data_IF_894665625309
#
_entry.id   IF_894665625309
#
_cell.length_a   1.000
_cell.length_b   1.000
_cell.length_c   1.000
_cell.angle_alpha   90.00
_cell.angle_beta   90.00
_cell.angle_gamma   90.00
#
_symmetry.space_group_name_H-M   'P 1'
#
loop_
_entity.id
_entity.type
_entity.pdbx_description
1 polymer ?
#
# COMPACT_ATOMS: atom_id res chain seq x y z
N UNK A 1 13.50 8.27 -9.43
CA UNK A 1 13.18 7.24 -8.36
C UNK A 1 11.78 7.59 -7.94
N UNK A 2 10.86 8.49 -7.99
CA UNK A 2 10.02 8.59 -7.10
C UNK A 2 8.67 8.12 -7.72
N UNK A 3 8.44 7.66 -9.02
CA UNK A 3 7.43 6.72 -9.38
C UNK A 3 7.35 5.41 -8.62
N UNK A 4 8.60 5.22 -8.56
CA UNK A 4 8.95 3.91 -7.49
C UNK A 4 8.90 3.38 -6.61
N UNK A 5 9.35 4.69 -5.71
CA UNK A 5 9.47 4.71 -4.17
C UNK A 5 8.06 4.41 -3.39
N UNK A 6 6.91 4.86 -3.90
CA UNK A 6 5.36 3.96 -3.03
C UNK A 6 5.06 2.87 -4.28
N UNK A 7 5.75 1.95 -4.53
CA UNK A 7 5.76 0.59 -5.32
C UNK A 7 7.09 -0.02 -4.94
N UNK A 8 8.23 0.22 -4.66
CA UNK A 8 9.16 -0.64 -5.02
C UNK A 8 10.39 -0.52 -4.17
N UNK A 9 10.89 -1.75 -3.33
CA UNK A 9 11.65 -1.70 -2.62
C UNK A 9 12.46 -0.90 -1.17
N UNK A 10 12.17 -1.61 -0.58
CA UNK A 10 12.77 -1.31 0.77
C UNK A 10 13.61 -2.50 1.10
N UNK A 11 14.61 -2.67 1.72
CA UNK A 11 15.39 -3.53 2.42
C UNK A 11 14.88 -4.49 3.15
N UNK A 12 14.04 -4.14 4.04
CA UNK A 12 13.47 -4.32 5.21
C UNK A 12 11.91 -3.57 5.23
N UNK A 13 11.30 -4.52 4.56
CA UNK A 13 9.93 -4.65 4.81
C UNK A 13 9.35 -5.38 6.39
N UNK A 14 9.27 -4.34 7.06
CA UNK A 14 8.95 -4.66 8.74
C UNK A 14 7.82 -5.27 9.26
N UNK A 15 6.91 -4.20 8.53
CA UNK A 15 5.37 -4.80 8.59
C UNK A 15 4.29 -4.88 7.54
N UNK A 16 3.19 -5.17 7.43
CA UNK A 16 2.37 -4.81 6.56
C UNK A 16 0.58 -5.16 7.25
N UNK A 17 0.16 -4.27 6.95
CA UNK A 17 -1.65 -4.51 6.81
C UNK A 17 -2.51 -4.55 6.00
N UNK A 18 -3.12 -5.32 6.41
CA UNK A 18 -4.30 -6.03 5.13
C UNK A 18 -5.96 -5.24 5.92
N UNK A 19 -6.21 -4.39 4.82
CA UNK A 19 -7.08 -4.00 5.39
C UNK A 19 -8.73 -4.45 4.48
N UNK A 20 -9.60 -4.82 4.81
CA UNK A 20 -10.54 -5.12 3.85
C UNK A 20 -11.70 -3.63 4.56
N UNK A 21 -11.80 -3.39 2.97
CA UNK A 21 -12.55 -1.85 2.87
C UNK A 21 -13.99 -2.80 1.27
N UNK A 22 -15.02 -2.24 2.04
CA UNK A 22 -16.47 -1.62 1.45
C UNK A 22 -16.39 -0.61 0.31
N UNK A 23 -16.47 -1.36 -1.30
CA UNK A 23 -16.35 -0.31 -2.64
C UNK A 23 -17.86 0.11 -2.33
N UNK A 24 -17.98 1.27 -2.63
CA UNK A 24 -18.99 2.54 -2.96
C UNK A 24 -18.65 3.08 -4.41
N UNK A 25 -19.55 2.97 -5.25
CA UNK A 25 -18.94 4.18 -6.64
C UNK A 25 -19.71 5.64 -6.18
N UNK A 26 -20.52 5.38 -5.60
CA UNK A 26 -21.44 6.79 -5.35
C UNK A 26 -20.98 7.25 -4.06
N UNK A 27 -20.19 6.68 -3.33
CA UNK A 27 -19.96 7.19 -1.95
C UNK A 27 -18.23 7.27 -1.55
N UNK A 28 -17.90 7.37 -0.40
CA UNK A 28 -16.77 6.85 0.53
C UNK A 28 -17.16 5.80 1.02
N UNK A 29 -15.64 4.64 0.08
CA UNK A 29 -15.44 3.42 0.49
C UNK A 29 -15.53 3.29 2.07
N UNK A 30 -16.16 2.41 2.62
CA UNK A 30 -16.26 1.84 4.10
C UNK A 30 -15.46 0.97 4.72
N UNK A 31 -14.64 1.42 5.64
CA UNK A 31 -13.58 0.69 6.37
C UNK A 31 -14.22 -0.78 7.20
N UNK A 32 -14.12 -2.01 7.02
CA UNK A 32 -14.72 -3.24 7.66
C UNK A 32 -14.02 -3.57 8.39
N UNK A 33 -12.44 -4.00 8.88
CA UNK A 33 -11.92 -4.33 9.49
C UNK A 33 -10.41 -4.89 8.94
N UNK A 34 -9.11 -4.95 9.44
CA UNK A 34 -8.12 -5.13 9.68
C UNK A 34 -7.10 -6.40 10.33
N UNK A 35 -6.09 -6.81 9.74
CA UNK A 35 -5.06 -7.72 10.27
C UNK A 35 -3.69 -6.80 10.05
N UNK A 36 -2.93 -6.60 10.99
CA UNK A 36 -1.68 -6.41 11.34
C UNK A 36 -0.68 -7.32 11.17
N UNK A 37 0.36 -7.37 10.54
CA UNK A 37 1.23 -8.48 9.92
C UNK A 37 2.61 -7.61 10.75
N UNK A 38 2.65 -7.64 12.05
CA UNK A 38 4.00 -7.29 13.07
C UNK A 38 4.28 -8.13 13.91
N UNK A 39 5.68 -8.15 13.85
CA UNK A 39 6.64 -8.11 12.85
C UNK A 39 6.07 -8.95 11.46
N UNK A 40 6.83 -8.67 10.63
CA UNK A 40 6.39 -9.14 9.14
C UNK A 40 7.19 -10.49 8.81
N UNK A 41 6.79 -12.02 8.94
CA UNK A 41 7.45 -12.93 9.27
C UNK A 41 6.00 -14.05 8.38
N UNK A 42 7.55 -15.12 8.08
CA UNK A 42 6.96 -16.02 7.66
C UNK A 42 5.63 -17.01 8.07
N UNK A 43 4.56 -16.93 7.09
CA UNK A 43 3.38 -17.88 7.86
C UNK A 43 2.51 -18.58 7.06
N UNK A 44 2.38 -19.95 7.08
CA UNK A 44 1.86 -20.85 6.63
C UNK A 44 0.07 -20.45 6.38
N UNK A 45 -0.82 -20.98 6.00
CA UNK A 45 -2.30 -19.97 5.69
C UNK A 45 -2.44 -20.08 6.68
N UNK A 46 -3.24 -19.22 7.40
CA UNK A 46 -3.79 -19.10 8.83
C UNK A 46 -4.97 -18.41 8.63
N UNK A 47 -6.39 -18.54 9.78
CA UNK A 47 -7.53 -17.32 9.67
C UNK A 47 -7.45 -17.07 10.51
N UNK A 48 -7.81 -15.27 10.73
CA UNK A 48 -7.35 -14.76 11.89
C UNK A 48 -9.16 -14.02 11.91
N UNK A 49 -9.12 -13.53 13.17
CA UNK A 49 -10.22 -12.39 13.24
C UNK A 49 -9.80 -10.84 12.83
N UNK A 50 -10.92 -10.47 12.38
CA UNK A 50 -10.34 -9.33 11.72
C UNK A 50 -11.10 -7.90 13.18
N UNK A 51 -10.08 -7.12 12.96
CA UNK A 51 -9.83 -5.86 14.05
C UNK A 51 -10.23 -4.60 13.52
N UNK A 52 -11.28 -4.04 14.19
CA UNK A 52 -11.71 -2.64 14.01
C UNK A 52 -10.84 -1.38 13.99
N UNK A 53 -10.94 -0.26 13.97
CA UNK A 53 -9.87 0.67 14.60
C UNK A 53 -8.93 1.34 16.26
N UNK A 54 -10.48 0.67 17.03
CA UNK A 54 -10.08 0.18 18.10
C UNK A 54 -9.00 -1.07 18.46
N UNK A 55 -9.21 -1.50 17.93
CA UNK A 55 -8.44 -3.10 17.77
C UNK A 55 -9.49 -4.09 18.38
N UNK A 56 -11.23 -4.30 18.48
CA UNK A 56 -11.74 -5.03 18.78
C UNK A 56 -12.45 -5.77 17.82
N UNK A 57 -12.04 -7.32 17.93
CA UNK A 57 -13.09 -7.93 16.72
C UNK A 57 -14.41 -7.40 16.45
N UNK A 58 -14.29 -7.20 14.53
CA UNK A 58 -15.26 -7.03 14.41
C UNK A 58 -16.22 -8.40 13.86
N UNK A 59 -17.45 -7.97 14.34
CA UNK A 59 -18.44 -8.85 14.49
C UNK A 59 -19.45 -9.29 13.35
N UNK A 60 -19.66 -10.43 12.70
CA UNK A 60 -20.13 -10.67 11.36
C UNK A 60 -21.86 -10.66 11.16
N UNK A 61 -22.88 -10.91 10.97
CA UNK A 61 -23.52 -10.58 10.24
C UNK A 61 -24.35 -11.91 11.06
N UNK A 62 -25.20 -11.60 11.98
CA UNK A 62 -26.27 -13.23 12.06
C UNK A 62 -26.77 -12.71 13.46
N UNK A 63 -27.94 -13.83 14.20
CA UNK A 63 -27.60 -14.20 15.67
C UNK A 63 -26.71 -15.05 16.57
N UNK A 64 -25.78 -15.71 14.96
CA UNK A 64 -24.75 -16.93 15.34
C UNK A 64 -23.82 -16.20 16.18
N UNK A 65 -23.37 -14.32 16.12
CA UNK A 65 -22.40 -13.89 16.79
C UNK A 65 -21.21 -14.84 16.35
N UNK A 66 -20.91 -14.76 15.34
CA UNK A 66 -19.74 -15.30 14.57
C UNK A 66 -18.86 -13.71 14.54
N UNK A 67 -17.40 -13.79 14.69
CA UNK A 67 -16.45 -12.70 14.12
C UNK A 67 -16.72 -12.69 12.75
N UNK A 68 -16.00 -11.97 11.91
CA UNK A 68 -15.61 -11.64 10.57
C UNK A 68 -13.90 -12.05 10.92
N UNK A 69 -13.58 -12.76 9.57
CA UNK A 69 -12.24 -13.75 9.74
C UNK A 69 -11.28 -13.40 8.24
N UNK A 70 -10.37 -13.50 8.11
CA UNK A 70 -9.61 -13.03 7.03
C UNK A 70 -8.54 -14.54 7.05
N UNK A 71 -8.40 -14.95 6.26
CA UNK A 71 -7.53 -16.44 5.73
C UNK A 71 -6.48 -15.63 4.82
N UNK A 72 -5.35 -15.71 5.02
CA UNK A 72 -3.66 -15.33 4.10
C UNK A 72 -2.68 -16.18 4.42
N UNK A 73 -1.68 -16.36 3.78
CA UNK A 73 -0.75 -16.63 4.14
C UNK A 73 0.68 -15.74 3.68
N UNK A 74 1.69 -15.83 4.25
CA UNK A 74 2.81 -15.01 3.70
C UNK A 74 4.10 -15.64 3.76
N UNK A 75 4.47 -15.45 2.67
CA UNK A 75 5.93 -16.65 1.92
C UNK A 75 7.28 -15.76 1.30
N UNK A 76 8.56 -15.69 1.90
CA UNK A 76 9.82 -15.65 1.47
C UNK A 76 10.19 -16.19 0.24
N UNK A 77 10.28 -15.02 -0.56
CA UNK A 77 11.38 -15.96 -2.32
C UNK A 77 12.75 -15.08 -2.44
N UNK A 78 13.24 -15.49 -2.36
CA UNK A 78 14.86 -15.28 -2.46
C UNK A 78 15.14 -15.22 -4.70
N UNK A 79 15.56 -14.22 -4.90
CA UNK A 79 16.06 -14.39 -6.27
C UNK A 79 17.66 -14.67 -6.42
N UNK A 80 17.82 -15.49 -7.64
CA UNK A 80 19.56 -15.65 -7.88
C UNK A 80 20.21 -13.99 -7.39
N UNK A 81 21.85 -15.06 -7.19
CA UNK A 81 22.25 -13.82 -7.16
C UNK A 81 22.73 -12.84 -8.43
N UNK A 82 23.44 -11.79 -8.36
CA UNK A 82 23.06 -10.63 -8.65
C UNK A 82 21.84 -9.96 -9.68
N UNK A 83 20.92 -10.00 -9.36
CA UNK A 83 19.45 -9.79 -8.95
C UNK A 83 19.59 -8.01 -8.06
N UNK A 84 18.90 -7.10 -8.97
CA UNK A 84 18.80 -5.74 -8.34
C UNK A 84 17.88 -6.26 -7.28
N UNK A 85 17.31 -7.19 -6.76
CA UNK A 85 16.50 -7.58 -5.47
C UNK A 85 17.21 -8.87 -5.11
N UNK A 86 16.95 -8.88 -3.61
CA UNK A 86 17.34 -10.09 -2.88
C UNK A 86 16.17 -10.94 -2.99
N UNK A 87 14.86 -10.37 -3.26
CA UNK A 87 13.71 -11.63 -3.13
C UNK A 87 12.75 -10.26 -3.04
N UNK A 88 11.79 -11.31 -2.63
CA UNK A 88 10.27 -10.29 -1.80
C UNK A 88 9.43 -10.94 -1.28
N UNK A 89 8.46 -10.55 -0.47
CA UNK A 89 7.47 -11.17 0.66
C UNK A 89 6.87 -11.19 -0.41
N UNK A 90 5.79 -12.34 -0.38
CA UNK A 90 4.63 -12.81 -1.14
C UNK A 90 3.44 -13.02 0.10
N UNK A 91 2.68 -12.29 -0.32
CA UNK A 91 1.38 -12.11 0.86
C UNK A 91 0.35 -12.62 0.15
N UNK A 92 0.03 -13.31 0.65
CA UNK A 92 -1.34 -14.02 0.09
C UNK A 92 -3.20 -13.92 0.39
N UNK A 93 -3.92 -13.24 -0.14
CA UNK A 93 -5.25 -13.04 0.34
C UNK A 93 -6.09 -13.99 -0.09
N UNK A 94 -6.12 -14.82 0.66
CA UNK A 94 -7.37 -16.35 0.36
C UNK A 94 -8.73 -15.73 0.05
N UNK A 95 -8.90 -15.53 1.67
CA UNK A 95 -10.26 -15.04 1.58
C UNK A 95 -10.92 -14.72 3.05
N UNK A 96 -12.02 -14.00 2.92
CA UNK A 96 -12.68 -13.33 4.22
C UNK A 96 -13.94 -14.46 4.34
N UNK A 97 -14.58 -14.60 5.74
CA UNK A 97 -15.14 -15.24 6.18
C UNK A 97 -16.98 -14.22 7.12
N UNK A 98 -17.86 -14.45 7.07
CA UNK A 98 -18.96 -13.36 8.08
C UNK A 98 -18.57 -12.19 8.03
N UNK A 99 -18.15 -11.36 6.94
CA UNK A 99 -18.36 -10.21 6.72
C UNK A 99 -19.40 -9.48 7.55
N UNK A 100 -19.41 -8.12 7.92
CA UNK A 100 -20.97 -7.06 8.06
C UNK A 100 -21.11 -6.71 6.84
N UNK A 101 -22.68 -6.58 6.97
CA UNK A 101 -23.23 -5.45 5.69
C UNK A 101 -22.81 -4.37 5.63
N UNK A 102 -22.67 -3.85 4.91
CA UNK A 102 -22.27 -2.41 4.74
C UNK A 102 -23.38 -2.05 3.94
N UNK A 103 -23.72 -2.66 2.54
CA UNK A 103 -24.92 -2.24 1.86
C UNK A 103 -25.89 -2.29 2.64
N UNK A 104 -26.64 -1.46 2.69
CA UNK A 104 -28.22 -1.86 3.55
C UNK A 104 -29.29 -1.44 2.53
N UNK A 105 -29.08 -1.46 1.78
CA UNK A 105 -29.93 -1.67 0.38
C UNK A 105 -29.97 -3.04 -0.25
N UNK A 106 -29.07 -3.33 -0.54
CA UNK A 106 -28.54 -4.88 -1.23
C UNK A 106 -28.35 -5.94 -0.27
N UNK A 107 -28.33 -5.80 1.10
CA UNK A 107 -28.29 -6.18 1.94
C UNK A 107 -26.99 -7.32 2.08
N UNK A 108 -25.58 -6.21 1.55
CA UNK A 108 -24.38 -7.52 1.24
C UNK A 108 -23.20 -6.23 1.24
N UNK A 109 -21.92 -6.78 0.88
CA UNK A 109 -20.90 -5.88 0.90
C UNK A 109 -19.60 -6.56 -0.44
N UNK A 110 -19.59 -5.37 -0.84
CA UNK A 110 -18.64 -5.03 -2.28
C UNK A 110 -17.19 -5.29 -1.76
N UNK A 111 -16.68 -6.16 -1.69
CA UNK A 111 -15.27 -6.25 -0.32
C UNK A 111 -13.97 -6.15 -1.11
N UNK A 112 -13.09 -5.14 -0.99
CA UNK A 112 -11.56 -5.63 -1.55
C UNK A 112 -10.93 -5.44 -0.32
N UNK A 113 -9.77 -5.84 -0.78
CA UNK A 113 -8.24 -5.86 0.31
C UNK A 113 -7.60 -4.99 -0.19
N UNK A 114 -7.00 -3.88 0.94
CA UNK A 114 -6.06 -3.42 0.39
C UNK A 114 -4.77 -3.82 1.37
N UNK A 115 -3.46 -3.85 0.78
CA UNK A 115 -2.38 -4.12 1.22
C UNK A 115 -1.22 -2.98 1.69
N UNK A 116 -1.14 -2.65 2.70
CA UNK A 116 0.10 -1.55 2.85
C UNK A 116 1.38 -1.89 3.73
N UNK A 117 2.70 -2.32 3.36
CA UNK A 117 3.43 -2.24 4.02
C UNK A 117 4.27 -1.05 4.25
N UNK A 118 5.39 -0.97 5.39
CA UNK A 118 6.19 0.27 5.80
C UNK A 118 7.50 -0.13 5.90
N UNK A 119 8.33 0.34 5.70
CA UNK A 119 10.11 0.10 5.93
C UNK A 119 10.57 0.29 7.77
N UNK A 120 11.04 -0.25 8.63
CA UNK A 120 11.61 0.30 9.63
C UNK A 120 12.44 1.42 9.41
N UNK A 121 13.20 1.14 8.20
CA UNK A 121 14.39 2.40 8.18
C UNK A 121 14.82 3.67 7.10
N UNK A 122 13.60 3.38 6.48
CA UNK A 122 13.16 4.83 5.19
C UNK A 122 11.61 4.86 5.50
N UNK A 123 11.38 6.03 4.89
CA UNK A 123 10.07 6.39 4.46
C UNK A 123 9.03 5.47 3.72
N UNK A 124 9.62 4.81 3.28
CA UNK A 124 9.22 4.12 1.76
C UNK A 124 8.32 2.95 2.00
N UNK A 125 7.25 3.22 1.33
CA UNK A 125 6.12 2.65 1.65
C UNK A 125 5.38 2.06 0.63
N UNK A 126 4.45 0.36 0.61
CA UNK A 126 4.11 -0.55 -0.48
C UNK A 126 2.69 0.05 -0.70
N UNK A 127 1.65 -0.25 -1.49
CA UNK A 127 0.26 0.43 -1.44
C UNK A 127 -0.25 -0.67 -2.71
N UNK A 128 -0.77 -1.99 -2.73
CA UNK A 128 -1.76 -2.41 -3.59
C UNK A 128 -3.19 -2.56 -2.86
N UNK A 129 -4.24 -3.13 -4.04
CA UNK A 129 -5.42 -3.57 -3.74
C UNK A 129 -5.81 -4.64 -4.47
N UNK A 130 -6.75 -5.24 -3.76
CA UNK A 130 -6.87 -6.97 -4.67
C UNK A 130 -8.43 -5.79 -5.54
N UNK A 131 -8.96 -7.10 -6.30
CA UNK A 131 -9.89 -6.91 -6.58
C UNK A 131 -11.30 -6.80 -6.37
N UNK A 132 -12.28 -6.12 -6.55
CA UNK A 132 -13.09 -5.73 -5.80
C UNK A 132 -14.48 -7.76 -5.78
N UNK A 133 -14.62 -7.91 -4.78
CA UNK A 133 -15.66 -9.01 -4.48
C UNK A 133 -17.00 -8.41 -4.38
N UNK A 134 -17.86 -8.63 -5.19
CA UNK A 134 -18.91 -7.93 -5.52
C UNK A 134 -20.40 -8.51 -4.79
N UNK A 135 -20.81 -7.97 -4.09
CA UNK A 135 -22.26 -9.02 -3.39
C UNK A 135 -22.27 -9.90 -2.29
N UNK A 136 -21.14 -10.13 -1.74
CA UNK A 136 -20.84 -11.02 -0.71
C UNK A 136 -19.93 -10.91 0.26
N UNK A 137 -20.77 -11.44 1.67
CA UNK A 137 -20.10 -12.11 2.93
C UNK A 137 -19.19 -12.73 2.83
N UNK A 138 -18.87 -13.40 1.76
CA UNK A 138 -17.41 -13.94 2.40
C UNK A 138 -16.89 -14.40 0.68
N UNK A 139 -16.15 -13.34 0.49
CA UNK A 139 -15.03 -13.04 -0.81
C UNK A 139 -14.19 -14.20 -0.88
N UNK A 140 -13.35 -14.33 -1.52
CA UNK A 140 -12.54 -14.79 -2.44
C UNK A 140 -11.82 -14.10 -3.54
N UNK A 141 -10.68 -14.00 -2.58
CA UNK A 141 -9.88 -13.74 -3.97
C UNK A 141 -8.51 -14.53 -4.42
N UNK A 142 -7.79 -15.37 -3.69
CA UNK A 142 -6.48 -15.90 -3.99
C UNK A 142 -5.47 -15.13 -4.52
N UNK A 143 -5.28 -13.86 -4.06
CA UNK A 143 -4.93 -12.89 -4.93
C UNK A 143 -3.23 -13.13 -4.19
N UNK A 144 -2.10 -12.87 -4.76
CA UNK A 144 -0.85 -12.93 -3.79
C UNK A 144 -0.20 -11.28 -4.49
N UNK A 145 -0.12 -10.70 -3.49
CA UNK A 145 0.71 -9.31 -3.50
C UNK A 145 2.36 -9.66 -2.89
N UNK A 146 3.34 -8.97 -4.22
CA UNK A 146 4.69 -8.99 -4.05
C UNK A 146 5.22 -7.83 -3.57
N UNK A 147 5.68 -8.03 -2.35
CA UNK A 147 6.55 -6.78 -1.84
C UNK A 147 7.75 -6.51 -2.04
N UNK A 148 8.61 -6.66 -2.99
CA UNK A 148 9.90 -6.76 -3.59
C UNK A 148 10.77 -6.03 -2.40
N UNK A 149 12.08 -6.91 -2.19
CA UNK A 149 13.13 -6.30 -1.14
C UNK A 149 14.16 -5.95 -2.17
N UNK A 150 15.11 -4.77 -1.46
CA UNK A 150 16.30 -4.54 -2.50
C UNK A 150 17.67 -4.93 -2.15
N UNK A 151 18.16 -5.76 -3.21
CA UNK A 151 19.48 -5.94 -2.86
C UNK A 151 20.68 -5.36 -2.07
N UNK A 152 20.52 -4.11 -2.09
CA UNK A 152 21.25 -3.34 -1.52
C UNK A 152 20.83 -1.65 -1.05
N UNK A 153 21.15 -0.97 0.06
CA UNK A 153 20.39 0.24 0.22
C UNK A 153 21.15 1.27 -1.11
N UNK A 154 19.59 1.95 -1.26
CA UNK A 154 19.82 2.52 -2.41
C UNK A 154 19.63 2.45 -4.06
N UNK A 155 20.25 0.66 -3.80
CA UNK A 155 20.31 -0.12 -5.20
C UNK A 155 19.30 0.63 -6.73
N UNK A 156 18.24 1.09 -6.19
CA UNK A 156 17.20 1.54 -6.80
C UNK A 156 17.43 2.69 -7.44
N UNK A 157 17.87 3.78 -6.33
CA UNK A 157 18.03 4.85 -6.79
C UNK A 157 19.64 5.22 -7.45
N UNK A 158 20.69 4.60 -7.35
CA UNK A 158 21.74 4.20 -8.05
C UNK A 158 21.83 3.68 -9.48
N UNK A 159 20.45 2.87 -9.75
CA UNK A 159 19.88 2.14 -10.98
C UNK A 159 19.51 3.66 -12.04
N UNK A 160 18.66 4.18 -11.27
CA UNK A 160 17.66 5.40 -11.89
C UNK A 160 18.31 6.19 -11.96
N UNK A 161 19.74 7.14 -11.10
CA UNK A 161 20.60 7.78 -11.86
C UNK A 161 21.28 7.79 -13.00
N UNK A 162 21.89 6.20 -13.24
CA UNK A 162 22.85 5.45 -14.17
C UNK A 162 21.81 5.72 -15.05
N UNK A 163 20.54 5.41 -15.42
CA UNK A 163 19.77 5.17 -16.56
C UNK A 163 19.28 6.96 -17.09
N UNK A 164 19.11 7.64 -15.95
CA UNK A 164 18.95 9.27 -16.65
C UNK A 164 19.19 10.27 -15.34
N UNK A 165 20.25 10.73 -15.37
CA UNK A 165 21.25 11.94 -14.10
C UNK A 165 19.51 12.59 -13.83
N UNK A 166 19.84 12.63 -12.65
CA UNK A 166 18.65 13.44 -11.43
C UNK A 166 17.80 12.49 -10.95
N UNK A 167 17.23 11.31 -11.89
CA UNK A 167 16.27 10.23 -11.33
C UNK A 167 16.35 9.74 -10.47
N UNK A 168 17.39 9.85 -9.33
CA UNK A 168 17.28 9.14 -7.93
C UNK A 168 18.10 10.52 -7.44
N UNK A 169 18.10 11.40 -7.45
CA UNK A 169 17.69 12.73 -6.57
C UNK A 169 16.37 13.08 -5.81
N UNK A 170 17.02 13.97 -4.75
CA UNK A 170 15.82 14.80 -3.55
C UNK A 170 13.82 13.95 -3.56
N UNK A 171 13.84 14.11 -2.83
CA UNK A 171 12.62 13.33 -2.11
C UNK A 171 11.84 14.78 -2.60
N UNK A 172 10.53 14.92 -3.82
CA UNK A 172 9.85 15.33 -4.19
C UNK A 172 8.44 15.26 -3.57
N UNK A 173 8.33 14.50 -2.24
CA UNK A 173 7.46 14.82 -1.47
C UNK A 173 6.89 15.58 -1.56
N UNK A 174 6.71 16.97 -1.19
CA UNK A 174 5.89 17.88 -1.63
C UNK A 174 5.22 18.23 -2.79
N UNK A 175 5.55 17.25 -3.85
CA UNK A 175 4.22 17.69 -4.76
C UNK A 175 3.46 16.35 -5.48
N UNK A 176 3.64 15.31 -4.51
CA UNK A 176 3.27 14.17 -4.69
C UNK A 176 3.31 13.77 -3.04
N UNK A 177 2.58 14.01 -2.47
CA UNK A 177 2.60 13.40 -1.12
C UNK A 177 2.11 12.62 -0.80
N UNK A 178 3.00 11.60 -0.12
CA UNK A 178 3.23 9.98 -0.19
C UNK A 178 2.07 9.84 1.02
N UNK A 179 1.70 8.81 1.07
CA UNK A 179 -0.39 8.21 1.24
C UNK A 179 -0.09 8.83 2.96
N UNK A 180 1.10 9.01 3.40
CA UNK A 180 1.39 9.78 4.97
C UNK A 180 1.06 11.03 4.89
N UNK A 181 1.34 11.59 3.81
CA UNK A 181 0.86 12.95 4.67
C UNK A 181 -0.96 13.02 4.12
N UNK A 182 -1.25 12.53 3.49
CA UNK A 182 -2.76 12.53 2.83
C UNK A 182 -3.66 11.37 4.20
N UNK A 183 -3.15 10.10 5.04
CA UNK A 183 -3.42 9.84 6.17
C UNK A 183 -2.93 11.18 7.59
N UNK A 184 -2.18 11.63 7.68
CA UNK A 184 -1.82 12.09 8.54
C UNK A 184 -2.70 13.75 8.57
N UNK A 185 -2.92 13.90 6.90
CA UNK A 185 -4.09 15.39 6.97
C UNK A 185 -5.41 14.81 6.97
N UNK A 186 -5.55 13.62 6.91
CA UNK A 186 -6.69 13.13 7.09
C UNK A 186 -7.74 13.03 8.65
N UNK A 187 -6.55 14.08 9.92
CA UNK A 187 -7.27 13.41 10.85
C UNK A 187 -8.27 15.00 10.58
N UNK A 188 -8.81 15.64 9.94
CA UNK A 188 -9.81 16.44 9.98
C UNK A 188 -10.58 15.84 8.44
N UNK A 189 -11.37 15.88 7.24
CA UNK A 189 -11.57 15.71 6.41
C UNK A 189 -12.19 16.71 5.62
N UNK A 190 -12.47 17.85 6.25
CA UNK A 190 -12.63 19.46 6.28
C UNK A 190 -11.49 20.09 5.80
N UNK A 191 -10.32 20.01 6.47
CA UNK A 191 -8.80 20.43 6.03
C UNK A 191 -8.24 20.41 4.72
N UNK A 192 -8.57 19.66 3.61
CA UNK A 192 -7.63 19.60 2.24
C UNK A 192 -8.10 20.60 1.66
N UNK A 193 -7.59 21.88 1.84
CA UNK A 193 -6.71 22.69 1.43
C UNK A 193 -5.36 21.91 0.61
N UNK A 194 -5.79 21.38 -0.51
CA UNK A 194 -4.63 21.18 -1.42
C UNK A 194 -3.48 21.99 -1.16
N UNK A 195 -1.96 21.32 -1.24
CA UNK A 195 -0.76 22.68 -1.00
C UNK A 195 -1.22 23.48 -1.93
N UNK A 196 -1.22 24.75 -1.39
CA UNK A 196 -0.63 26.58 -2.23
C UNK A 196 0.46 26.20 -3.19
N UNK A 197 0.74 25.19 -4.47
CA UNK A 197 1.76 24.38 -4.94
C UNK A 197 2.31 25.06 -6.32
N UNK A 198 1.65 26.01 -6.50
CA UNK A 198 2.55 26.90 -7.74
C UNK A 198 4.26 27.13 -7.62
N UNK A 199 4.85 26.73 -6.49
CA UNK A 199 5.86 26.64 -6.60
C UNK A 199 6.55 25.28 -6.87
N UNK A 200 5.84 24.35 -6.59
CA UNK A 200 6.26 23.03 -6.97
C UNK A 200 5.85 22.41 -7.94
N UNK A 201 4.54 22.82 -8.87
CA UNK A 201 4.62 22.61 -9.82
C UNK A 201 5.59 23.29 -11.18
N UNK A 202 6.09 24.78 -10.92
CA UNK A 202 6.96 25.73 -11.52
C UNK A 202 8.52 24.61 -11.45
N UNK A 203 8.73 24.28 -10.50
CA UNK A 203 9.82 23.34 -9.94
C UNK A 203 10.45 22.24 -11.07
N UNK A 204 8.89 21.58 -11.06
CA UNK A 204 8.87 19.81 -11.92
C UNK A 204 8.74 20.37 -13.49
N UNK A 205 8.13 22.01 -13.48
CA UNK A 205 8.05 22.04 -14.95
C UNK A 205 9.20 22.54 -15.58
N UNK A 206 10.22 23.37 -14.75
CA UNK A 206 11.48 23.49 -15.14
C UNK A 206 12.39 22.32 -15.29
N UNK A 207 12.39 21.23 -14.17
CA UNK A 207 13.25 20.30 -14.28
C UNK A 207 12.83 19.36 -15.49
N UNK A 208 11.48 19.28 -15.67
CA UNK A 208 11.26 18.40 -17.07
C UNK A 208 11.51 18.89 -18.10
N UNK A 209 11.58 19.97 -18.61
CA UNK A 209 12.34 20.95 -19.33
C UNK A 209 13.82 20.68 -19.84
N UNK A 210 14.63 20.52 -18.74
CA UNK A 210 15.77 20.64 -18.53
C UNK A 210 16.13 19.55 -18.74
N UNK A 211 15.38 18.65 -18.35
CA UNK A 211 15.55 16.61 -19.61
C UNK A 211 15.54 16.54 -20.45
N UNK A 212 14.58 17.10 -20.86
CA UNK A 212 14.01 17.33 -22.62
C UNK A 212 15.03 18.12 -23.51
N UNK A 213 15.42 18.86 -22.88
CA UNK A 213 16.44 19.62 -23.85
C UNK A 213 18.14 19.33 -23.51
N UNK A 214 18.01 18.26 -22.92
CA UNK A 214 19.57 17.71 -22.71
C UNK A 214 20.44 18.70 -22.43
N UNK A 215 20.02 19.60 -21.26
CA UNK A 215 21.07 20.86 -21.39
C UNK A 215 21.35 20.58 -19.49
N UNK A 216 22.48 19.76 -19.66
CA UNK A 216 22.96 19.71 -17.94
C UNK A 216 23.93 21.08 -17.39
N UNK A 217 22.90 21.78 -16.71
CA UNK A 217 23.28 22.42 -15.83
C UNK A 217 24.23 22.04 -14.32
N UNK A 218 25.42 22.12 -14.45
CA UNK A 218 26.05 21.91 -13.29
C UNK A 218 25.77 22.52 -12.22
N UNK A 219 25.51 22.04 -11.03
CA UNK A 219 25.19 23.12 -9.73
C UNK A 219 26.49 24.04 -9.59
N UNK A 220 26.71 25.11 -9.17
CA UNK A 220 27.80 26.19 -8.41
C UNK A 220 27.14 26.23 -6.85
#
# INVERSE_FOLDING_TARGET
ARAYWHRFCSEDWCEAVITLTDFDSHSSNEFIGRVLLRPLQEQEETTVPLTNEAGAQVRGQGWTSKDATLTYSVRRRSYPEGSPFAGAWLITVARADNLPRMNWAVGSTDAFAEIVATSSKDSRRFRQVSTVQVNTMNPVWEETFELPCAAAPDGLEAQLDQAVDGLGTDSLDMMFPCERAIITALGDPDDIHGPDDDHGFAEWTERLNCAASGIHRLPS
#
